data_IF_066936351122
#
_entry.id   IF_066936351122
#
_cell.length_a   1.000
_cell.length_b   1.000
_cell.length_c   1.000
_cell.angle_alpha   90.00
_cell.angle_beta   90.00
_cell.angle_gamma   90.00
#
_symmetry.space_group_name_H-M   'P 1'
#
loop_
_entity.id
_entity.type
_entity.pdbx_description
1 polymer ?
#
# COMPACT_ATOMS: atom_id res chain seq x y z
N UNK A 1 9.19 23.26 3.92
CA UNK A 1 9.08 21.91 3.25
C UNK A 1 7.70 23.02 2.14
N UNK A 2 7.33 22.32 0.86
CA UNK A 2 6.36 22.98 0.50
C UNK A 2 5.08 22.53 0.79
N UNK A 3 3.74 23.04 0.82
CA UNK A 3 2.64 22.58 1.03
C UNK A 3 2.40 21.22 -0.33
N UNK A 4 2.17 20.36 -0.23
CA UNK A 4 1.73 19.39 -1.20
C UNK A 4 0.07 18.98 -1.63
N UNK A 5 -0.25 19.04 -2.58
CA UNK A 5 -1.48 18.72 -3.29
C UNK A 5 -1.96 17.50 -2.62
N UNK A 6 -3.64 17.36 -2.67
CA UNK A 6 -3.97 15.74 -2.51
C UNK A 6 -3.24 14.73 -2.90
N UNK A 7 -3.10 14.87 -4.48
CA UNK A 7 -2.56 13.87 -5.09
C UNK A 7 -1.39 13.41 -5.38
N UNK A 8 -0.58 14.18 -5.00
CA UNK A 8 1.17 14.04 -4.49
C UNK A 8 1.00 13.47 -3.12
N UNK A 9 0.14 13.52 -2.25
CA UNK A 9 0.14 13.44 -0.61
C UNK A 9 -0.48 11.88 -1.04
N UNK A 10 -1.68 11.57 -1.81
CA UNK A 10 -2.00 9.96 -1.82
C UNK A 10 -1.26 9.27 -2.67
N UNK A 11 -0.60 9.93 -3.62
CA UNK A 11 0.74 9.24 -4.18
C UNK A 11 1.98 8.90 -3.32
N UNK A 12 2.21 9.30 -3.01
CA UNK A 12 3.30 9.40 -1.48
C UNK A 12 3.06 8.55 -1.07
N UNK A 13 1.99 7.81 -0.25
CA UNK A 13 1.53 6.73 0.67
C UNK A 13 1.51 5.46 -0.17
N UNK A 14 0.60 5.54 -1.01
CA UNK A 14 0.27 4.31 -1.97
C UNK A 14 0.94 3.99 -2.82
N UNK A 15 1.68 4.75 -3.71
CA UNK A 15 2.86 3.90 -4.26
C UNK A 15 4.21 3.59 -3.71
N UNK A 16 3.97 4.03 -2.73
CA UNK A 16 5.09 3.25 -1.80
C UNK A 16 5.45 1.91 -1.64
N UNK A 17 6.43 0.86 -1.75
CA UNK A 17 6.76 -0.28 -1.95
C UNK A 17 6.26 -1.02 -3.28
N UNK A 18 5.04 0.00 -4.08
CA UNK A 18 4.19 -0.63 -5.25
C UNK A 18 5.86 -1.06 -6.47
N UNK A 19 5.60 -2.08 -6.87
CA UNK A 19 6.69 -2.31 -7.88
C UNK A 19 6.51 -1.41 -9.30
N UNK A 20 7.71 -0.91 -9.74
CA UNK A 20 7.19 0.14 -10.29
C UNK A 20 7.72 0.03 -11.99
N UNK A 21 8.38 -1.17 -12.75
CA UNK A 21 8.84 -1.66 -14.18
C UNK A 21 7.79 -2.52 -14.77
N UNK A 22 6.55 -2.98 -13.90
CA UNK A 22 5.57 -3.62 -14.48
C UNK A 22 4.47 -3.20 -13.54
N UNK A 23 3.04 -3.85 -14.28
CA UNK A 23 1.87 -2.98 -14.52
C UNK A 23 1.47 -4.42 -12.98
N UNK A 24 0.94 -3.91 -12.05
CA UNK A 24 0.19 -4.63 -11.04
C UNK A 24 -1.43 -4.38 -10.60
N UNK A 25 -2.27 -5.24 -10.32
CA UNK A 25 -3.81 -4.72 -9.87
C UNK A 25 -3.63 -3.65 -8.48
N UNK A 26 -2.74 -3.61 -7.75
CA UNK A 26 -3.08 -3.02 -7.10
C UNK A 26 -2.26 -1.45 -7.58
N UNK A 27 -0.78 -1.66 -8.56
CA UNK A 27 -0.66 -0.35 -8.82
C UNK A 27 -2.11 0.24 -9.90
N UNK A 28 -2.85 -0.42 -10.62
CA UNK A 28 -3.46 -0.19 -11.56
C UNK A 28 -4.88 0.82 -10.35
N UNK A 29 -4.87 -0.13 -9.41
CA UNK A 29 -6.21 1.09 -8.38
C UNK A 29 -5.57 1.91 -7.25
N UNK A 30 -4.10 1.93 -7.49
CA UNK A 30 -3.65 3.38 -7.04
C UNK A 30 -3.77 4.55 -8.02
N UNK A 31 -3.04 4.22 -9.17
CA UNK A 31 -3.14 5.13 -10.28
C UNK A 31 -4.55 6.06 -10.45
N UNK A 32 -5.58 4.77 -10.48
CA UNK A 32 -7.17 5.20 -10.64
C UNK A 32 -7.61 5.87 -9.34
N UNK A 33 -7.39 5.99 -8.06
CA UNK A 33 -7.91 6.45 -7.14
C UNK A 33 -6.83 8.18 -7.32
N UNK A 34 -5.49 8.16 -7.81
CA UNK A 34 -4.48 9.48 -8.00
C UNK A 34 -5.84 10.59 -9.18
N UNK A 35 -6.53 9.86 -10.45
CA UNK A 35 -6.76 10.62 -11.24
C UNK A 35 -8.15 10.76 -10.22
N UNK A 36 -8.98 10.00 -9.77
CA UNK A 36 -9.99 10.78 -8.83
C UNK A 36 -9.65 12.09 -7.73
N UNK A 37 -8.01 11.51 -7.42
CA UNK A 37 -7.99 13.02 -6.43
C UNK A 37 -7.94 13.95 -7.13
N UNK A 38 -6.87 13.99 -8.51
CA UNK A 38 -6.82 15.27 -9.45
C UNK A 38 -7.92 15.72 -9.99
N UNK A 39 -9.23 15.60 -9.34
CA UNK A 39 -10.34 15.62 -9.86
C UNK A 39 -10.68 16.83 -9.09
N UNK A 40 -10.89 15.96 -7.65
CA UNK A 40 -11.29 16.61 -6.12
C UNK A 40 -10.24 17.88 -6.26
N UNK A 41 -9.00 17.95 -6.17
CA UNK A 41 -8.25 18.77 -6.17
C UNK A 41 -8.45 20.38 -6.34
N UNK A 42 -8.96 20.65 -7.77
CA UNK A 42 -9.59 21.43 -8.43
C UNK A 42 -10.76 22.43 -7.23
N UNK A 43 -11.54 21.47 -6.65
CA UNK A 43 -12.60 22.02 -5.48
C UNK A 43 -12.38 22.13 -4.30
N UNK A 44 -11.50 20.91 -3.41
CA UNK A 44 -10.60 21.38 -2.32
C UNK A 44 -10.41 22.79 -1.91
N UNK A 45 -9.56 23.54 -3.00
CA UNK A 45 -8.64 24.76 -3.22
C UNK A 45 -9.68 26.01 -3.24
N UNK A 46 -11.24 25.80 -3.04
CA UNK A 46 -11.94 27.12 -3.25
C UNK A 46 -12.74 27.38 -2.08
N UNK A 47 -12.91 28.54 -1.61
CA UNK A 47 -13.78 29.24 -0.75
C UNK A 47 -15.44 29.06 -0.90
N UNK A 48 -15.42 28.15 -1.74
CA UNK A 48 -17.34 27.77 -2.36
C UNK A 48 -17.12 26.92 -1.81
N UNK A 49 -17.56 26.24 -0.85
CA UNK A 49 -18.39 24.73 -0.58
C UNK A 49 -19.53 24.52 -0.57
N UNK A 50 -20.32 24.43 -1.68
CA UNK A 50 -21.27 24.47 -2.29
C UNK A 50 -21.46 23.14 -2.12
N UNK A 51 -22.39 22.07 -1.31
CA UNK A 51 -21.98 20.45 -1.42
C UNK A 51 -22.65 20.07 -2.73
N UNK A 52 -23.92 21.03 -3.64
CA UNK A 52 -24.06 20.94 -5.06
C UNK A 52 -22.92 20.66 -5.56
N UNK A 53 -21.66 21.34 -5.55
CA UNK A 53 -20.22 21.39 -6.19
C UNK A 53 -19.61 20.44 -5.87
N UNK A 54 -19.54 19.86 -4.61
CA UNK A 54 -18.64 18.84 -4.36
C UNK A 54 -19.18 17.44 -4.93
N UNK A 55 -20.26 17.22 -4.64
CA UNK A 55 -21.11 16.51 -5.26
C UNK A 55 -21.05 15.66 -6.19
N UNK A 56 -21.02 16.65 -7.52
CA UNK A 56 -20.70 16.86 -8.65
C UNK A 56 -19.16 16.37 -8.96
N UNK A 57 -18.42 16.77 -8.68
CA UNK A 57 -17.03 16.54 -8.35
C UNK A 57 -16.57 15.53 -7.97
N UNK A 58 -17.11 15.04 -7.23
CA UNK A 58 -17.12 13.48 -6.44
C UNK A 58 -18.03 12.51 -7.33
N UNK A 59 -19.16 12.30 -8.14
CA UNK A 59 -19.46 11.49 -9.11
C UNK A 59 -18.17 11.67 -10.05
N UNK A 60 -18.21 12.98 -10.79
CA UNK A 60 -17.01 12.80 -11.99
C UNK A 60 -15.88 12.12 -11.56
N UNK A 61 -15.49 12.37 -10.16
CA UNK A 61 -14.35 11.54 -9.98
C UNK A 61 -14.75 9.88 -10.10
N UNK A 62 -15.33 9.64 -9.56
CA UNK A 62 -15.69 8.25 -9.37
C UNK A 62 -15.74 7.83 -10.98
N UNK A 63 -16.43 8.53 -11.59
CA UNK A 63 -16.60 7.74 -13.36
C UNK A 63 -15.49 7.82 -13.63
N UNK A 64 -14.35 8.98 -13.83
CA UNK A 64 -12.98 8.89 -14.33
C UNK A 64 -12.43 7.39 -13.78
N UNK A 65 -12.08 7.29 -12.37
CA UNK A 65 -11.74 6.50 -12.00
C UNK A 65 -12.21 4.64 -12.39
N UNK A 66 -13.59 4.76 -12.68
CA UNK A 66 -14.28 3.75 -13.28
C UNK A 66 -14.01 3.52 -15.16
N UNK A 67 -13.85 4.28 -15.48
CA UNK A 67 -13.47 4.12 -16.51
C UNK A 67 -12.15 4.75 -17.31
N UNK A 68 -11.22 4.26 -16.64
CA UNK A 68 -10.00 4.46 -17.06
C UNK A 68 -9.13 3.50 -17.48
N UNK A 69 -8.64 3.86 -19.08
CA UNK A 69 -8.14 2.80 -19.66
C UNK A 69 -6.12 2.32 -19.23
N UNK A 70 -6.08 1.45 -19.53
CA UNK A 70 -4.51 1.25 -19.52
C UNK A 70 -3.80 2.32 -19.88
N UNK A 71 -4.01 2.94 -21.14
CA UNK A 71 -2.90 3.96 -21.80
C UNK A 71 -2.75 4.98 -20.94
N UNK A 72 -4.30 5.67 -20.44
CA UNK A 72 -4.23 6.88 -19.27
C UNK A 72 -3.65 6.36 -17.90
N UNK A 73 -3.74 5.16 -17.75
CA UNK A 73 -2.93 4.75 -16.28
C UNK A 73 -1.76 5.25 -16.24
N UNK A 74 -1.41 4.49 -17.18
CA UNK A 74 0.42 4.55 -17.04
C UNK A 74 1.20 5.92 -17.86
N UNK A 75 0.19 6.87 -18.62
CA UNK A 75 0.22 8.56 -18.83
C UNK A 75 0.15 9.11 -17.15
N UNK A 76 -0.97 8.93 -16.25
CA UNK A 76 -0.80 8.97 -14.95
C UNK A 76 0.56 8.86 -14.41
N UNK A 77 0.46 7.51 -14.23
CA UNK A 77 2.01 7.53 -13.52
C UNK A 77 3.13 8.22 -13.87
N UNK A 78 3.68 7.88 -15.34
CA UNK A 78 4.57 8.48 -16.00
C UNK A 78 4.19 9.86 -15.41
N UNK A 79 3.54 10.76 -15.65
CA UNK A 79 3.24 12.40 -15.10
C UNK A 79 3.78 12.67 -13.17
N UNK A 80 2.71 11.73 -12.51
CA UNK A 80 2.73 11.75 -10.82
C UNK A 80 4.15 11.28 -10.55
N UNK A 81 4.75 10.20 -11.03
CA UNK A 81 6.19 10.00 -11.15
C UNK A 81 7.54 10.41 -11.29
N UNK A 82 7.01 11.23 -12.26
CA UNK A 82 8.19 12.75 -13.00
C UNK A 82 7.44 13.69 -11.85
N UNK A 83 7.01 14.11 -11.57
CA UNK A 83 6.60 15.43 -10.37
C UNK A 83 7.45 14.91 -9.47
N UNK A 84 7.00 13.84 -8.82
CA UNK A 84 7.84 13.58 -7.42
C UNK A 84 9.27 13.08 -7.70
N UNK A 85 9.39 12.68 -8.33
CA UNK A 85 10.88 12.45 -8.65
C UNK A 85 11.98 13.70 -8.72
N UNK A 86 11.38 15.15 -9.28
CA UNK A 86 11.76 15.73 -9.79
C UNK A 86 11.87 16.98 -8.30
N UNK A 87 10.75 16.18 -7.19
CA UNK A 87 10.86 16.90 -6.26
C UNK A 87 11.72 16.23 -4.98
N UNK A 88 12.38 15.56 -5.59
CA UNK A 88 13.47 14.07 -4.52
C UNK A 88 12.28 13.72 -3.69
N UNK A 89 10.97 13.62 -3.51
CA UNK A 89 10.16 12.69 -2.56
C UNK A 89 9.79 11.01 -3.42
N UNK A 90 10.43 11.38 -4.61
CA UNK A 90 9.85 9.51 -4.84
C UNK A 90 11.67 8.98 -5.53
N UNK A 91 12.09 7.76 -5.30
CA UNK A 91 12.91 6.76 -6.06
C UNK A 91 12.34 5.88 -6.13
N UNK A 92 13.35 5.38 -7.26
CA UNK A 92 13.13 3.78 -7.38
C UNK A 92 14.35 2.62 -6.22
N UNK A 93 13.94 1.74 -6.27
CA UNK A 93 14.78 1.12 -5.22
C UNK A 93 14.68 -0.51 -5.67
N UNK A 94 15.45 -1.11 -5.60
CA UNK A 94 15.25 -2.92 -5.54
C UNK A 94 14.55 -3.19 -4.65
N UNK A 95 13.21 -3.97 -5.28
CA UNK A 95 11.92 -4.42 -5.31
C UNK A 95 12.17 -5.69 -3.98
N UNK A 96 12.19 -5.60 -2.41
CA UNK A 96 12.16 -6.62 -1.68
C UNK A 96 11.68 -8.69 -2.05
N UNK A 97 10.58 -8.35 -3.14
CA UNK A 97 10.45 -9.49 -3.41
C UNK A 97 11.14 -10.27 -4.45
N UNK A 98 12.29 -9.34 -4.90
CA UNK A 98 13.87 -9.63 -5.66
C UNK A 98 13.91 -10.68 -5.04
N UNK A 99 14.31 -10.63 -3.55
CA UNK A 99 14.93 -11.35 -3.00
C UNK A 99 14.30 -12.86 -2.39
N UNK A 100 12.94 -12.83 -2.83
CA UNK A 100 12.07 -14.04 -2.61
C UNK A 100 12.34 -15.24 -3.70
N UNK A 101 13.07 -16.45 -2.50
CA UNK A 101 13.56 -17.71 -3.23
C UNK A 101 12.96 -18.05 -4.98
N UNK A 102 11.55 -17.58 -4.87
CA UNK A 102 10.94 -18.00 -6.10
C UNK A 102 11.67 -16.71 -7.12
N UNK A 103 11.56 -15.79 -6.73
CA UNK A 103 12.39 -14.80 -7.46
C UNK A 103 13.63 -14.50 -8.06
N UNK A 104 14.14 -14.70 -6.99
CA UNK A 104 16.24 -14.42 -6.75
C UNK A 104 16.23 -15.39 -7.46
N UNK A 105 15.95 -17.09 -8.02
CA UNK A 105 16.19 -17.95 -8.95
C UNK A 105 15.34 -17.56 -10.59
N UNK A 106 14.77 -16.35 -10.59
CA UNK A 106 14.48 -15.97 -12.04
C UNK A 106 14.88 -15.37 -12.73
N UNK A 107 15.82 -14.37 -12.29
CA UNK A 107 16.53 -13.52 -12.64
C UNK A 107 15.80 -12.29 -13.16
N UNK A 108 14.68 -11.97 -12.99
CA UNK A 108 13.44 -10.77 -13.20
C UNK A 108 14.31 -9.59 -12.62
N UNK A 109 14.44 -8.64 -12.85
CA UNK A 109 14.90 -7.21 -12.00
C UNK A 109 13.58 -6.90 -11.69
N UNK A 110 13.50 -6.56 -10.41
CA UNK A 110 12.33 -5.99 -9.55
C UNK A 110 12.71 -4.73 -9.47
N UNK A 111 11.79 -4.06 -9.55
CA UNK A 111 11.96 -2.37 -8.29
C UNK A 111 10.43 -1.79 -7.95
N UNK A 112 10.97 -1.70 -6.99
CA UNK A 112 9.79 -0.78 -5.88
C UNK A 112 10.24 1.07 -5.77
N UNK A 113 9.18 1.83 -6.28
CA UNK A 113 8.90 3.22 -5.23
C UNK A 113 9.35 2.88 -4.12
N UNK A 114 9.89 3.71 -3.62
CA UNK A 114 10.68 4.22 -2.18
C UNK A 114 10.13 5.82 -2.32
N UNK A 115 9.20 6.04 -1.40
CA UNK A 115 9.00 7.60 -1.08
C UNK A 115 9.82 8.37 -0.02
N UNK A 116 10.44 9.33 0.09
CA UNK A 116 10.75 9.85 1.03
C UNK A 116 10.15 9.73 2.67
N UNK A 117 10.84 9.52 3.32
CA UNK A 117 10.82 8.86 4.56
C UNK A 117 9.75 9.96 5.31
N UNK A 118 10.50 10.86 5.50
CA UNK A 118 9.80 12.60 6.60
C UNK A 118 8.51 12.68 5.89
N UNK A 119 8.39 13.17 4.50
CA UNK A 119 7.23 13.46 3.65
C UNK A 119 6.27 12.03 4.14
N UNK A 120 6.67 11.11 3.61
CA UNK A 120 5.47 9.50 4.12
C UNK A 120 5.23 9.55 5.51
N UNK A 121 5.79 9.70 6.60
CA UNK A 121 5.47 9.36 8.07
C UNK A 121 4.78 10.61 8.40
N UNK A 122 4.93 12.24 7.64
CA UNK A 122 4.50 13.26 8.25
C UNK A 122 2.81 12.74 7.89
N UNK A 123 2.84 12.29 6.82
CA UNK A 123 1.51 12.65 6.46
C UNK A 123 0.25 11.32 6.71
N UNK A 124 1.27 10.11 6.62
CA UNK A 124 0.39 8.85 7.70
C UNK A 124 0.35 9.36 8.71
N UNK A 125 0.99 10.03 9.63
CA UNK A 125 0.76 10.16 11.00
C UNK A 125 0.06 11.23 10.99
N UNK A 126 -0.12 12.20 10.01
CA UNK A 126 -1.40 13.21 10.50
C UNK A 126 -2.25 12.88 9.87
N UNK A 127 -2.64 12.10 8.75
CA UNK A 127 -4.18 11.34 8.42
C UNK A 127 -4.45 10.12 9.97
N UNK A 128 -3.41 9.77 10.54
CA UNK A 128 -3.92 8.79 11.51
C UNK A 128 -4.20 9.70 13.05
N UNK A 129 -3.17 10.74 13.20
CA UNK A 129 -3.58 11.81 14.32
C UNK A 129 -5.26 12.24 14.16
N UNK A 130 -5.90 12.22 13.37
CA UNK A 130 -6.81 13.45 12.79
C UNK A 130 -8.11 12.67 12.69
N UNK A 131 -8.02 11.13 12.06
CA UNK A 131 -8.65 9.94 12.26
C UNK A 131 -9.10 9.02 13.65
N UNK A 132 -7.95 9.20 14.43
CA UNK A 132 -7.87 8.12 15.64
C UNK A 132 -8.42 8.66 16.65
N UNK A 133 -8.05 10.19 16.94
CA UNK A 133 -7.93 11.09 17.94
C UNK A 133 -9.08 11.27 17.81
N UNK A 134 -9.50 12.15 19.15
CA UNK A 134 -11.17 12.65 19.13
C UNK A 134 -10.85 13.88 18.60
N UNK A 135 -11.53 14.60 17.77
CA UNK A 135 -11.67 15.75 16.54
C UNK A 135 -12.24 16.18 15.77
N UNK A 136 -12.51 17.07 15.51
CA UNK A 136 -12.97 17.10 14.10
C UNK A 136 -12.44 16.78 12.67
N UNK A 137 -12.94 15.82 11.82
CA UNK A 137 -12.27 15.47 10.74
C UNK A 137 -12.29 16.16 9.41
N UNK A 138 -11.20 16.95 8.98
CA UNK A 138 -10.98 17.64 7.66
C UNK A 138 -11.37 17.08 6.75
N UNK A 139 -12.03 17.74 5.63
CA UNK A 139 -12.47 17.26 4.38
C UNK A 139 -11.24 16.65 3.24
N UNK A 140 -9.96 17.01 3.47
CA UNK A 140 -9.07 16.87 3.03
C UNK A 140 -8.58 15.49 3.61
N UNK A 141 -8.91 14.68 4.80
CA UNK A 141 -7.98 13.94 5.22
C UNK A 141 -9.31 12.84 5.25
N UNK A 142 -10.58 13.18 5.23
CA UNK A 142 -12.00 12.48 4.60
C UNK A 142 -11.62 11.69 3.19
N UNK A 143 -10.77 12.73 2.49
CA UNK A 143 -10.89 12.27 1.30
C UNK A 143 -9.99 11.53 0.47
N UNK A 144 -8.95 11.59 1.47
CA UNK A 144 -7.62 10.93 1.22
C UNK A 144 -7.80 9.43 1.81
N UNK A 145 -8.36 9.27 2.89
CA UNK A 145 -8.88 8.72 3.75
C UNK A 145 -9.75 7.06 2.89
N UNK A 146 -10.82 8.10 1.91
CA UNK A 146 -11.82 7.46 0.65
C UNK A 146 -10.64 7.34 -0.21
N UNK A 147 -9.89 7.80 -0.52
CA UNK A 147 -9.35 7.48 -2.05
C UNK A 147 -8.02 5.55 -1.39
N UNK A 148 -7.73 6.14 -0.39
CA UNK A 148 -7.33 4.82 0.61
C UNK A 148 -7.67 3.61 0.91
N UNK A 149 -9.37 3.73 1.04
CA UNK A 149 -10.44 2.69 1.12
C UNK A 149 -10.54 2.00 -0.52
N UNK A 150 -11.00 2.84 -1.26
CA UNK A 150 -11.49 2.61 -2.55
C UNK A 150 -10.11 1.46 -3.22
N UNK A 151 -8.71 2.23 -3.03
CA UNK A 151 -7.43 1.62 -3.51
C UNK A 151 -7.05 0.44 -2.99
N UNK A 152 -7.81 0.11 -1.53
CA UNK A 152 -7.20 -0.86 -0.82
C UNK A 152 -6.09 -0.91 -0.42
N UNK A 153 -5.23 0.32 -0.15
CA UNK A 153 -4.46 0.66 0.88
C UNK A 153 -4.85 0.78 2.15
N UNK A 154 -5.84 0.83 2.28
CA UNK A 154 -6.07 1.40 3.91
C UNK A 154 -5.45 0.23 4.92
N UNK A 155 -4.97 -0.99 4.33
CA UNK A 155 -4.51 -1.97 5.15
C UNK A 155 -3.34 -1.42 5.50
N UNK A 156 -2.55 -0.85 4.91
CA UNK A 156 -1.20 -0.69 4.92
C UNK A 156 -1.06 0.66 6.19
N UNK A 157 -1.76 1.45 6.65
CA UNK A 157 -1.80 2.54 7.21
C UNK A 157 -2.79 2.12 8.61
N UNK A 158 -3.84 1.32 8.61
CA UNK A 158 -4.64 0.45 10.00
C UNK A 158 -4.59 -0.72 9.94
N UNK A 159 -4.10 -1.13 11.29
CA UNK A 159 -4.74 -2.20 11.61
C UNK A 159 -6.16 -2.36 11.94
N UNK A 160 -6.64 -4.04 12.31
CA UNK A 160 -7.81 -4.49 11.80
C UNK A 160 -8.87 -3.53 12.55
N UNK A 161 -8.37 -3.28 13.81
CA UNK A 161 -8.98 -2.93 15.24
C UNK A 161 -9.18 -1.21 14.54
N UNK A 162 -7.87 -0.58 14.48
CA UNK A 162 -8.58 0.69 13.97
C UNK A 162 -8.98 1.14 12.79
N UNK A 163 -9.53 0.16 11.85
CA UNK A 163 -10.35 -0.09 10.45
C UNK A 163 -11.32 0.24 11.04
N UNK A 164 -11.79 -0.47 11.96
CA UNK A 164 -12.95 -0.27 12.84
C UNK A 164 -13.45 0.88 13.08
N UNK A 165 -12.61 1.66 14.20
CA UNK A 165 -12.48 2.92 14.49
C UNK A 165 -12.67 3.70 13.45
N UNK A 166 -12.34 3.60 12.44
CA UNK A 166 -12.12 4.56 11.20
C UNK A 166 -13.48 4.48 10.85
N UNK A 167 -14.10 3.39 10.67
CA UNK A 167 -15.76 3.28 10.36
C UNK A 167 -16.99 3.65 11.28
N UNK A 168 -16.52 3.55 12.27
CA UNK A 168 -17.14 4.56 13.37
C UNK A 168 -17.23 5.81 13.37
N UNK A 169 -15.60 6.66 13.29
CA UNK A 169 -15.60 8.09 12.96
C UNK A 169 -16.48 8.54 11.58
N UNK A 170 -15.79 7.58 10.42
CA UNK A 170 -16.74 8.34 9.67
C UNK A 170 -18.03 7.97 9.07
N UNK A 171 -18.46 7.10 9.97
CA UNK A 171 -20.25 6.80 10.28
C UNK A 171 -20.85 8.34 11.04
N UNK A 172 -20.02 8.80 12.37
CA UNK A 172 -20.56 9.89 12.96
C UNK A 172 -20.30 10.88 12.18
N UNK A 173 -19.25 11.56 11.37
CA UNK A 173 -19.03 12.10 10.71
C UNK A 173 -20.03 12.48 9.38
N UNK A 174 -20.75 10.99 9.13
CA UNK A 174 -21.78 11.24 7.90
C UNK A 174 -23.22 11.51 8.75
N UNK A 175 -23.24 11.69 9.73
CA UNK A 175 -24.40 11.60 10.55
C UNK A 175 -24.37 12.77 10.57
N UNK A 176 -23.52 13.55 10.61
CA UNK A 176 -23.69 14.92 11.00
C UNK A 176 -23.47 16.13 9.74
N UNK A 177 -23.03 15.70 8.45
CA UNK A 177 -22.32 16.52 7.17
C UNK A 177 -22.58 15.56 6.26
N UNK A 178 -23.29 16.53 5.12
CA UNK A 178 -23.91 15.83 3.76
C UNK A 178 -22.71 15.38 3.14
N UNK A 179 -21.64 16.37 3.46
CA UNK A 179 -20.75 15.99 2.05
C UNK A 179 -19.71 14.70 2.93
N UNK A 180 -19.76 14.43 3.93
CA UNK A 180 -19.38 12.95 4.52
C UNK A 180 -19.85 11.58 4.29
N UNK A 181 -20.90 12.36 4.07
CA UNK A 181 -21.95 10.88 3.73
C UNK A 181 -21.55 10.55 2.18
N UNK A 182 -21.85 11.90 1.07
CA UNK A 182 -21.98 11.57 -0.20
C UNK A 182 -20.30 10.74 -0.70
N UNK A 183 -19.42 11.31 0.39
CA UNK A 183 -18.45 10.66 -0.14
C UNK A 183 -17.70 9.29 0.38
N UNK A 184 -18.48 8.93 1.47
CA UNK A 184 -18.47 7.41 2.57
C UNK A 184 -19.47 6.39 1.58
N UNK A 185 -20.50 7.40 0.99
CA UNK A 185 -21.45 6.23 0.20
C UNK A 185 -20.52 5.80 -1.14
N UNK A 186 -19.78 6.94 -1.99
CA UNK A 186 -19.36 6.60 -3.03
C UNK A 186 -18.40 6.29 -3.23
N UNK A 187 -18.41 4.99 -4.33
CA UNK A 187 -17.51 3.87 -4.56
C UNK A 187 -16.93 3.21 -5.79
N UNK A 188 -15.64 3.36 -5.83
CA UNK A 188 -15.45 2.67 -7.44
C UNK A 188 -14.60 1.21 -7.30
N UNK A 189 -14.04 0.99 -6.14
CA UNK A 189 -13.71 -0.17 -5.62
C UNK A 189 -13.99 -1.73 -6.57
N UNK A 190 -15.43 -1.33 -6.06
CA UNK A 190 -16.41 -2.11 -7.08
C UNK A 190 -15.99 -3.14 -8.51
N UNK A 191 -14.90 -2.16 -9.08
CA UNK A 191 -14.33 -2.68 -10.26
C UNK A 191 -13.33 -3.57 -10.17
N UNK A 192 -12.73 -3.80 -8.65
CA UNK A 192 -11.92 -4.89 -8.42
C UNK A 192 -12.57 -5.64 -8.45
N UNK A 193 -13.33 -6.15 -7.87
CA UNK A 193 -14.16 -7.46 -7.04
C UNK A 193 -14.81 -7.84 -8.63
N UNK A 194 -14.94 -7.04 -9.73
CA UNK A 194 -15.03 -7.39 -11.15
C UNK A 194 -14.09 -8.36 -12.00
N UNK A 195 -12.87 -7.96 -11.48
CA UNK A 195 -11.59 -8.19 -12.00
C UNK A 195 -10.81 -9.24 -11.52
N UNK A 196 -11.32 -9.27 -9.95
CA UNK A 196 -11.05 -10.16 -8.69
C UNK A 196 -11.74 -11.77 -9.31
N UNK A 197 -13.34 -11.47 -9.89
CA UNK A 197 -14.22 -12.65 -10.07
C UNK A 197 -13.69 -13.32 -11.16
N UNK A 198 -13.12 -12.60 -12.51
CA UNK A 198 -12.63 -13.21 -13.59
C UNK A 198 -11.02 -14.24 -13.16
N UNK A 199 -10.31 -13.16 -12.11
CA UNK A 199 -8.88 -13.96 -11.97
C UNK A 199 -9.22 -15.12 -11.08
N UNK A 200 -10.11 -15.09 -10.18
CA UNK A 200 -10.13 -16.07 -9.13
C UNK A 200 -10.67 -17.33 -10.42
N UNK A 201 -11.68 -17.13 -10.96
CA UNK A 201 -12.21 -18.26 -11.77
C UNK A 201 -10.88 -18.90 -12.65
N UNK A 202 -10.21 -17.92 -13.40
CA UNK A 202 -9.11 -18.40 -14.25
C UNK A 202 -8.28 -19.26 -13.09
N UNK A 203 -7.85 -18.90 -12.56
CA UNK A 203 -6.49 -19.37 -11.63
C UNK A 203 -7.30 -20.39 -10.45
N UNK A 204 -8.85 -20.88 -10.38
CA UNK A 204 -8.84 -21.39 -9.27
C UNK A 204 -8.33 -22.87 -9.41
N UNK A 205 -7.76 -22.98 -10.78
CA UNK A 205 -6.75 -24.58 -10.39
C UNK A 205 -5.38 -24.46 -10.04
N UNK A 206 -4.49 -23.14 -9.27
CA UNK A 206 -3.82 -22.99 -8.83
C UNK A 206 -3.29 -22.56 -7.16
N UNK A 207 -4.53 -22.49 -6.27
CA UNK A 207 -4.87 -22.03 -5.52
C UNK A 207 -5.78 -22.94 -4.83
N UNK A 208 -5.23 -24.49 -4.63
CA UNK A 208 -5.74 -25.44 -4.32
C UNK A 208 -4.95 -26.31 -2.97
N UNK A 209 -4.19 -25.01 -2.47
CA UNK A 209 -3.48 -25.03 -1.11
C UNK A 209 -3.94 -25.18 0.55
N UNK A 210 -4.35 -25.98 1.48
CA UNK A 210 -5.53 -25.98 2.34
C UNK A 210 -5.11 -25.07 3.61
N UNK A 211 -4.67 -24.32 3.67
CA UNK A 211 -4.76 -23.10 4.66
C UNK A 211 -5.58 -21.72 4.16
N UNK A 212 -6.38 -22.14 3.44
CA UNK A 212 -7.25 -20.99 2.70
C UNK A 212 -8.36 -20.92 3.27
N UNK A 213 -8.69 -20.77 4.69
CA UNK A 213 -10.04 -20.92 5.03
C UNK A 213 -9.74 -19.22 5.81
N UNK A 214 -10.71 -18.28 5.58
CA UNK A 214 -10.90 -17.14 6.12
C UNK A 214 -10.51 -16.19 5.26
N UNK A 215 -9.94 -16.30 3.93
CA UNK A 215 -9.98 -14.97 3.17
C UNK A 215 -10.52 -14.19 2.70
N UNK A 216 -10.91 -12.77 2.97
CA UNK A 216 -11.27 -11.56 2.65
C UNK A 216 -10.97 -11.21 1.38
N UNK A 217 -10.85 -12.00 0.10
CA UNK A 217 -9.99 -12.20 -0.58
C UNK A 217 -9.99 -10.39 -1.46
N UNK A 218 -9.62 -9.62 -0.89
CA UNK A 218 -9.34 -7.94 -1.49
C UNK A 218 -7.87 -8.38 -2.21
N UNK A 219 -8.37 -8.34 -3.75
CA UNK A 219 -7.12 -8.28 -4.96
C UNK A 219 -5.98 -7.35 -4.83
N UNK A 220 -6.43 -5.84 -4.54
CA UNK A 220 -5.36 -5.09 -4.32
C UNK A 220 -4.16 -5.80 -3.24
N UNK A 221 -4.96 -6.15 -2.18
CA UNK A 221 -4.41 -6.05 -0.73
C UNK A 221 -3.04 -7.30 -0.72
N UNK A 222 -3.67 -8.50 -1.39
CA UNK A 222 -2.60 -9.74 -1.54
C UNK A 222 -1.21 -9.45 -2.25
N UNK A 223 -1.71 -8.69 -3.31
CA UNK A 223 -0.63 -7.95 -3.86
C UNK A 223 0.72 -6.99 -3.56
N UNK A 224 -0.33 -6.47 -2.27
CA UNK A 224 0.75 -5.28 -1.72
C UNK A 224 1.36 -5.94 0.06
N UNK A 225 0.60 -6.62 0.72
CA UNK A 225 1.28 -7.35 1.59
C UNK A 225 2.22 -8.95 1.56
N UNK A 226 3.00 -8.78 0.61
CA UNK A 226 4.07 -10.57 0.76
C UNK A 226 5.10 -10.45 1.50
N UNK A 227 5.08 -11.76 2.12
CA UNK A 227 5.86 -12.30 2.83
C UNK A 227 7.17 -12.73 1.79
N UNK A 228 8.17 -12.55 2.40
CA UNK A 228 9.35 -12.59 1.60
C UNK A 228 10.33 -14.11 2.16
N UNK A 229 10.70 -14.80 1.75
CA UNK A 229 11.53 -15.89 2.26
C UNK A 229 12.60 -16.03 1.61
N UNK A 230 13.91 -15.48 2.00
CA UNK A 230 14.98 -15.85 1.81
C UNK A 230 16.02 -16.96 2.28
N UNK A 231 16.03 -17.85 1.49
CA UNK A 231 16.80 -19.41 1.67
C UNK A 231 18.12 -18.83 1.89
N UNK A 232 18.64 -19.70 2.99
CA UNK A 232 19.99 -20.02 3.79
C UNK A 232 20.11 -21.03 4.20
N UNK A 233 21.54 -21.52 3.88
CA UNK A 233 21.69 -22.95 4.30
C UNK A 233 22.98 -22.75 5.49
N UNK A 234 22.44 -22.44 6.67
CA UNK A 234 23.01 -22.56 8.13
C UNK A 234 22.55 -23.69 8.95
N UNK A 235 23.77 -24.30 9.43
CA UNK A 235 23.51 -25.62 10.03
C UNK A 235 24.20 -24.91 11.43
N UNK A 236 23.71 -25.33 12.74
CA UNK A 236 24.15 -24.90 13.84
C UNK A 236 24.22 -23.12 14.21
N UNK A 237 22.96 -22.90 13.98
CA UNK A 237 22.86 -21.01 13.97
C UNK A 237 21.76 -20.96 15.05
N UNK A 238 21.81 -19.89 16.15
CA UNK A 238 20.64 -19.01 16.32
C UNK A 238 19.87 -18.47 15.56
N UNK A 239 18.51 -17.81 16.43
CA UNK A 239 17.67 -16.46 15.58
C UNK A 239 18.67 -15.33 15.46
N UNK A 240 19.48 -15.27 15.97
CA UNK A 240 20.29 -13.29 16.01
C UNK A 240 21.22 -13.99 14.70
N UNK A 241 21.90 -14.74 14.68
CA UNK A 241 22.75 -15.41 13.95
C UNK A 241 22.24 -15.56 12.05
N UNK A 242 21.25 -16.00 12.21
CA UNK A 242 19.93 -15.46 11.43
C UNK A 242 19.62 -15.01 10.65
N UNK A 243 19.29 -13.61 11.55
CA UNK A 243 19.04 -12.37 11.30
C UNK A 243 20.52 -11.28 11.06
N UNK A 244 21.12 -11.65 11.52
CA UNK A 244 22.09 -11.08 11.00
C UNK A 244 22.92 -11.42 9.39
N UNK A 245 22.80 -12.52 9.58
CA UNK A 245 23.41 -13.25 8.20
C UNK A 245 22.11 -12.43 6.77
N UNK A 246 20.95 -12.08 7.31
CA UNK A 246 20.14 -11.90 6.09
C UNK A 246 20.10 -10.28 5.98
N UNK A 247 20.37 -9.69 7.07
CA UNK A 247 20.55 -8.13 7.12
C UNK A 247 22.19 -7.90 5.79
N UNK A 248 22.78 -8.52 6.24
CA UNK A 248 24.05 -8.80 5.38
C UNK A 248 23.90 -9.38 4.09
N UNK A 249 22.91 -10.07 3.47
CA UNK A 249 22.21 -10.19 2.33
C UNK A 249 21.85 -9.21 1.51
N UNK A 250 20.33 -8.81 2.44
CA UNK A 250 19.79 -7.50 2.13
C UNK A 250 20.73 -6.23 1.86
N UNK A 251 21.63 -5.74 2.56
CA UNK A 251 22.81 -4.95 2.48
C UNK A 251 23.51 -4.92 0.64
N UNK A 252 23.89 -6.29 0.55
CA UNK A 252 24.19 -6.24 -0.46
C UNK A 252 23.81 -6.76 -1.93
N UNK A 253 22.39 -6.54 -1.51
CA UNK A 253 21.20 -6.56 -2.66
C UNK A 253 21.29 -4.80 -2.77
N UNK A 254 21.40 -4.39 -1.67
CA UNK A 254 21.41 -2.30 -1.90
C UNK A 254 20.10 -2.24 -1.31
N UNK A 255 19.79 -2.72 -0.31
CA UNK A 255 18.46 -2.32 1.25
C UNK A 255 19.35 -1.80 1.74
N UNK A 256 18.99 -0.44 2.69
CA UNK A 256 19.06 -0.15 4.25
C UNK A 256 18.35 -0.84 4.73
N UNK A 257 18.62 -1.43 6.01
CA UNK A 257 18.33 -1.84 6.81
C UNK A 257 18.51 -1.60 8.09
N UNK A 258 17.48 -0.98 9.15
CA UNK A 258 17.88 -0.63 10.42
C UNK A 258 17.20 -1.48 11.16
N UNK A 259 17.58 -1.90 12.38
CA UNK A 259 17.38 -3.13 13.20
C UNK A 259 16.12 -2.07 14.68
N UNK A 260 15.08 -2.93 14.64
CA UNK A 260 14.62 -1.55 15.54
C UNK A 260 13.88 -2.58 17.01
N UNK A 261 14.32 -2.46 17.80
CA UNK A 261 13.97 -3.14 19.07
C UNK A 261 13.09 -2.68 20.05
N UNK A 262 11.45 -3.65 20.38
CA UNK A 262 10.15 -3.35 20.90
C UNK A 262 10.27 -4.48 21.77
N UNK A 263 10.64 -3.97 23.04
CA UNK A 263 10.44 -4.83 23.91
C UNK A 263 11.62 -6.60 24.40
N UNK A 264 10.52 -7.50 23.49
CA UNK A 264 11.49 -8.22 23.22
C UNK A 264 11.43 -8.96 21.92
N UNK A 265 10.96 -8.41 20.95
CA UNK A 265 10.84 -8.45 19.59
C UNK A 265 11.91 -7.78 19.31
N UNK A 266 12.47 -7.79 17.48
CA UNK A 266 13.42 -6.96 16.86
C UNK A 266 12.71 -7.42 15.57
N UNK A 267 12.70 -5.83 14.83
CA UNK A 267 11.87 -5.76 13.63
C UNK A 267 12.95 -5.09 12.75
N UNK A 268 12.88 -5.17 11.20
CA UNK A 268 13.90 -5.07 10.75
C UNK A 268 12.96 -3.79 9.52
N UNK A 269 13.62 -2.80 10.07
CA UNK A 269 12.93 -1.41 9.07
C UNK A 269 13.57 -1.48 8.07
N UNK A 270 12.87 -1.63 6.29
CA UNK A 270 13.35 -1.24 5.06
C UNK A 270 12.63 -0.45 4.48
N UNK A 271 13.00 0.48 4.15
CA UNK A 271 12.62 1.88 3.36
C UNK A 271 11.59 2.25 4.64
N UNK A 272 10.05 2.21 4.09
CA UNK A 272 9.65 2.98 5.18
C UNK A 272 8.27 1.98 5.78
N UNK A 273 8.85 0.70 5.76
CA UNK A 273 8.28 -0.46 6.06
C UNK A 273 8.83 -1.14 7.15
N UNK A 274 8.23 -1.19 8.04
CA UNK A 274 8.55 -2.58 9.28
C UNK A 274 8.70 -4.19 8.98
N UNK A 275 9.22 -5.32 9.00
CA UNK A 275 9.31 -6.26 8.85
C UNK A 275 9.59 -7.09 10.07
N UNK A 276 8.53 -7.96 10.65
CA UNK A 276 9.24 -9.05 11.46
C UNK A 276 10.19 -9.86 10.68
N UNK A 277 10.86 -10.80 11.45
CA UNK A 277 12.14 -11.59 10.82
C UNK A 277 11.92 -12.42 11.96
N UNK A 278 11.78 -13.89 11.42
CA UNK A 278 11.68 -15.39 11.95
C UNK A 278 12.45 -16.38 10.81
N UNK A 279 13.35 -17.25 11.72
CA UNK A 279 13.45 -18.56 10.85
C UNK A 279 12.84 -19.27 10.60
N UNK A 280 12.11 -19.75 9.64
CA UNK A 280 11.65 -20.80 8.76
C UNK A 280 12.00 -21.55 7.63
N UNK A 281 11.63 -23.17 7.82
CA UNK A 281 11.87 -24.23 6.83
C UNK A 281 10.61 -24.55 5.59
N UNK A 282 10.51 -23.90 4.23
CA UNK A 282 9.88 -24.16 3.21
C UNK A 282 10.29 -25.78 3.05
N UNK A 283 9.31 -26.35 2.44
CA UNK A 283 9.48 -27.76 1.39
C UNK A 283 9.33 -27.34 0.07
N UNK A 284 10.57 -27.66 -0.66
CA UNK A 284 9.93 -27.03 -2.05
C UNK A 284 10.22 -28.74 -3.01
N UNK A 285 9.38 -29.17 -3.81
CA UNK A 285 10.00 -31.09 -4.55
C UNK A 285 10.41 -31.80 -3.32
N UNK A 286 10.18 -31.95 -2.23
CA UNK A 286 10.23 -32.57 -1.13
C UNK A 286 11.35 -32.53 -0.51
N UNK A 287 11.69 -31.60 -0.68
CA UNK A 287 13.09 -31.04 -0.43
C UNK A 287 13.13 -29.88 1.05
N UNK A 288 13.38 -30.01 2.20
CA UNK A 288 13.60 -29.08 3.35
C UNK A 288 14.39 -28.00 2.98
N UNK A 289 14.07 -26.82 2.52
CA UNK A 289 14.79 -25.54 2.79
C UNK A 289 14.34 -24.56 3.25
N UNK A 290 15.98 -24.40 4.19
CA UNK A 290 15.76 -23.41 5.27
C UNK A 290 16.41 -21.67 5.14
N UNK A 291 15.72 -20.93 6.04
CA UNK A 291 15.15 -19.87 5.61
C UNK A 291 15.09 -18.61 6.19
N UNK A 292 14.86 -17.49 6.28
CA UNK A 292 14.02 -16.82 6.84
C UNK A 292 13.23 -15.49 6.40
N UNK A 293 12.67 -15.58 6.61
CA UNK A 293 10.74 -14.83 6.62
C UNK A 293 10.91 -13.85 7.16
N UNK A 294 10.62 -12.73 6.36
CA UNK A 294 10.35 -11.29 6.46
C UNK A 294 8.84 -11.22 6.46
N UNK A 295 8.07 -11.27 7.25
CA UNK A 295 6.72 -10.46 7.19
C UNK A 295 6.60 -8.92 7.96
N UNK A 296 5.61 -8.41 6.64
CA UNK A 296 5.19 -6.96 7.32
C UNK A 296 4.34 -6.65 8.04
N UNK A 297 4.56 -5.85 9.11
CA UNK A 297 4.31 -5.63 10.62
C UNK A 297 4.00 -4.20 10.44
N UNK A 298 2.72 -4.26 11.18
CA UNK A 298 2.02 -3.31 11.28
C UNK A 298 2.54 -2.21 12.60
N UNK A 299 3.13 -1.01 12.79
CA UNK A 299 2.78 -0.42 13.91
C UNK A 299 2.21 1.16 13.51
#
# INVERSE_FOLDING_TARGET
>A
MKELILSQQYALLALNGQESLHPSVAKNAVLRAVAAAQVLETKLGRDTNSFSEFSAALQKAVQIAKTLKKKETSQIEQEVVKALKAEELLKEVPDLLGCDMDYDTSGIELKAYLSDEISYVRIKEGLRAEILEDGPISLEHAVLLWLLRESGCIHDLFSISEQSRVEERMTEAATQDEQYRTLWEAEFHSIFEGVMNRFVKTKSKLFKNPYLEGVNLAFPYLDRRKSVFIDMVIWGTNVADRRAAAVEYLDKKGFTVEEIRIGSETLLKIGNIYYRIFPMTKTAYKVPIQGVNLVPAYW
#
